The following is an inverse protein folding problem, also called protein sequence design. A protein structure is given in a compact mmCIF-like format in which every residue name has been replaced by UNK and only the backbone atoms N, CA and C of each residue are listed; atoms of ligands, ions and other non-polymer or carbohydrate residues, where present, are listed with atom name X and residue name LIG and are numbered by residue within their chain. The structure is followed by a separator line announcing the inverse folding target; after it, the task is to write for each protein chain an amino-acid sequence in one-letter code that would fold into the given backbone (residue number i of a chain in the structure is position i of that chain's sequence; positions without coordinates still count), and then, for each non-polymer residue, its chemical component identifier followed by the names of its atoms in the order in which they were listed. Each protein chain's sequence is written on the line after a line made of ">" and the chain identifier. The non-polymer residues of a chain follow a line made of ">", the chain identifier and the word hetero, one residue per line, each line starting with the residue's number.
data_IF_834271271376
#
_entry.id   IF_834271271376
#
_cell.length_a   1.000
_cell.length_b   1.000
_cell.length_c   1.000
_cell.angle_alpha   90.00
_cell.angle_beta   90.00
_cell.angle_gamma   90.00
#
_symmetry.space_group_name_H-M   'P 1'
#
loop_
_entity.id
_entity.type
_entity.pdbx_description
1 polymer ?
#
# COMPACT_ATOMS: atom_id res chain seq x y z
N UNK A 1 -5.41 13.80 -6.88
CA UNK A 1 -3.83 13.57 -6.88
C UNK A 1 -3.44 14.50 -7.52
N UNK A 2 -3.11 14.17 -9.17
CA UNK A 2 -2.61 14.53 -10.51
C UNK A 2 -2.67 15.96 -10.40
N UNK A 3 -4.28 16.24 -10.89
CA UNK A 3 -4.31 17.98 -11.04
C UNK A 3 -3.73 18.91 -10.00
N UNK A 4 -3.37 18.58 -8.63
CA UNK A 4 -2.14 19.00 -7.83
C UNK A 4 -0.97 19.43 -7.86
N UNK A 5 -0.43 18.17 -8.64
CA UNK A 5 0.70 18.31 -9.49
C UNK A 5 1.35 18.61 -10.83
N UNK A 6 0.03 19.25 -11.02
CA UNK A 6 0.10 20.27 -13.05
C UNK A 6 -0.24 21.67 -12.58
N UNK A 7 -0.97 22.04 -11.45
CA UNK A 7 -1.15 23.62 -11.07
C UNK A 7 -0.53 24.25 -10.31
N UNK A 8 0.23 25.26 -10.61
CA UNK A 8 1.06 26.01 -10.19
C UNK A 8 1.14 26.50 -8.33
N UNK A 9 -0.25 26.97 -8.86
CA UNK A 9 -1.11 27.78 -7.43
C UNK A 9 -1.11 26.71 -6.39
N UNK A 10 -1.22 25.35 -6.28
CA UNK A 10 -1.86 24.67 -5.68
C UNK A 10 -0.29 23.60 -5.04
N UNK A 11 -0.15 23.62 -3.72
CA UNK A 11 0.44 22.20 -2.71
C UNK A 11 0.39 20.80 -3.89
N UNK A 12 1.25 20.07 -4.01
CA UNK A 12 0.92 19.12 -4.11
C UNK A 12 0.69 18.02 -2.84
N UNK A 13 -0.35 16.62 -2.61
CA UNK A 13 -0.34 16.34 -1.28
C UNK A 13 0.83 15.34 -1.06
N UNK A 14 1.01 15.79 0.59
CA UNK A 14 2.60 14.85 1.01
C UNK A 14 2.07 13.73 1.51
N UNK A 15 1.30 13.17 1.35
CA UNK A 15 0.33 11.65 1.94
C UNK A 15 0.55 10.72 0.82
N UNK A 16 0.90 9.20 1.14
CA UNK A 16 0.61 8.23 0.75
C UNK A 16 -0.53 7.67 1.09
N UNK A 17 -2.05 6.93 0.44
CA UNK A 17 -2.89 6.71 0.60
C UNK A 17 -3.01 4.98 0.71
N UNK A 18 -2.89 3.86 1.19
CA UNK A 18 -3.17 3.00 1.37
C UNK A 18 -4.86 2.43 1.29
N UNK A 19 -5.57 1.77 0.40
CA UNK A 19 -6.90 1.81 0.24
C UNK A 19 -6.92 0.45 -0.12
N UNK A 20 -7.75 -0.15 0.81
CA UNK A 20 -8.51 -1.79 0.58
C UNK A 20 -9.52 -1.84 0.46
N UNK A 21 -9.73 -2.59 -0.34
CA UNK A 21 -11.22 -2.84 -0.67
C UNK A 21 -11.68 -4.10 -0.75
N UNK A 22 -12.75 -4.68 -0.56
CA UNK A 22 -13.17 -6.21 -0.58
C UNK A 22 -14.65 -6.15 -1.58
N UNK A 23 -14.31 -6.74 -2.74
CA UNK A 23 -15.10 -6.70 -3.89
C UNK A 23 -15.70 -7.98 -4.83
N UNK A 24 -16.35 -8.36 -4.92
CA UNK A 24 -16.79 -9.90 -5.45
C UNK A 24 -16.01 -10.55 -4.89
N UNK A 25 -15.72 -11.19 -3.78
CA UNK A 25 -14.95 -12.07 -2.90
C UNK A 25 -13.47 -12.15 -3.34
N UNK A 26 -13.59 -10.90 -4.27
CA UNK A 26 -11.53 -10.86 -3.71
C UNK A 26 -11.40 -9.42 -2.74
N UNK A 27 -10.03 -9.40 -2.31
CA UNK A 27 -9.44 -8.24 -1.84
C UNK A 27 -8.36 -8.05 -2.48
N UNK A 28 -8.61 -6.40 -2.75
CA UNK A 28 -7.90 -5.72 -3.42
C UNK A 28 -7.24 -4.81 -2.71
N UNK A 29 -5.58 -4.21 -3.20
CA UNK A 29 -5.05 -3.70 -2.04
C UNK A 29 -4.50 -2.12 -2.87
N UNK A 30 -4.48 -1.01 -2.61
CA UNK A 30 -4.42 0.05 -4.08
C UNK A 30 -3.24 0.69 -3.02
N UNK A 31 -2.24 1.31 -3.95
CA UNK A 31 -1.56 2.18 -3.23
C UNK A 31 -1.75 3.67 -3.91
N UNK A 32 -1.94 4.88 -3.74
CA UNK A 32 -1.54 6.09 -4.16
C UNK A 32 -0.46 7.23 -3.81
N UNK A 33 0.16 7.15 -4.61
CA UNK A 33 1.36 8.08 -4.59
C UNK A 33 0.99 9.68 -4.97
N UNK A 34 1.89 10.18 -3.85
CA UNK A 34 1.45 12.11 -4.14
C UNK A 34 1.76 12.63 -5.58
N UNK A 35 2.34 11.93 -6.74
CA UNK A 35 2.16 11.94 -7.94
C UNK A 35 0.91 11.73 -8.35
N UNK A 36 0.27 11.47 -7.62
CA UNK A 36 -1.42 10.75 -8.74
C UNK A 36 -0.63 9.37 -9.49
N UNK A 37 0.28 8.66 -9.39
CA UNK A 37 -0.19 7.17 -10.03
C UNK A 37 -0.44 6.32 -8.70
N UNK A 38 -0.89 5.12 -9.58
CA UNK A 38 -1.60 4.53 -8.46
C UNK A 38 -1.17 2.91 -9.07
N UNK A 39 -1.52 1.72 -8.34
CA UNK A 39 -0.79 0.71 -8.24
C UNK A 39 -1.31 -0.49 -7.29
N UNK A 40 -1.67 -1.64 -8.00
CA UNK A 40 -2.24 -3.04 -7.19
C UNK A 40 -1.28 -3.10 -6.42
N UNK A 41 -1.57 -3.62 -5.54
CA UNK A 41 -0.40 -4.65 -4.64
C UNK A 41 -0.69 -6.09 -3.85
N UNK A 42 -0.22 -6.93 -3.52
CA UNK A 42 -0.44 -8.12 -2.84
C UNK A 42 -0.28 -7.80 -1.35
N UNK A 43 0.49 -6.59 -1.19
CA UNK A 43 1.43 -6.39 0.23
C UNK A 43 2.42 -5.37 -0.13
N UNK A 44 2.10 -4.25 0.52
CA UNK A 44 2.99 -2.60 0.35
C UNK A 44 3.26 -1.89 2.03
N UNK A 45 4.76 -1.79 1.73
CA UNK A 45 4.55 -1.08 3.33
C UNK A 45 5.36 -0.13 2.58
N UNK A 46 5.05 1.41 3.40
CA UNK A 46 5.37 2.80 3.10
C UNK A 46 6.34 3.42 4.36
N UNK A 47 6.93 4.26 3.93
CA UNK A 47 7.90 5.37 4.69
C UNK A 47 9.04 4.59 5.09
N UNK A 48 9.81 5.42 6.15
CA UNK A 48 11.02 4.87 7.16
C UNK A 48 11.76 3.25 6.92
N UNK A 49 10.63 2.56 7.34
CA UNK A 49 10.77 1.17 7.33
C UNK A 49 10.69 0.12 6.49
N UNK A 50 10.30 0.99 5.31
CA UNK A 50 9.68 -0.05 3.88
C UNK A 50 10.81 -1.00 3.89
N UNK A 51 11.80 -0.64 3.85
CA UNK A 51 12.79 -1.97 3.52
C UNK A 51 12.77 -2.74 4.20
N UNK A 52 12.74 -3.30 5.97
CA UNK A 52 12.57 -4.06 6.42
C UNK A 52 11.80 -4.58 6.16
N UNK A 53 10.56 -3.92 6.24
CA UNK A 53 9.10 -4.58 6.10
C UNK A 53 8.95 -5.36 4.31
N UNK A 54 9.87 -5.25 3.44
CA UNK A 54 9.61 -5.20 2.42
C UNK A 54 10.41 -6.93 2.32
N UNK A 55 11.81 -7.25 2.77
CA UNK A 55 11.79 -8.34 3.33
C UNK A 55 11.63 -9.10 4.17
N UNK A 56 10.67 -8.86 5.29
CA UNK A 56 9.45 -9.96 5.54
C UNK A 56 8.62 -9.98 4.81
N UNK A 57 8.13 -9.20 3.95
CA UNK A 57 7.02 -9.59 3.17
C UNK A 57 7.13 -10.11 1.72
N UNK A 58 8.98 -10.37 1.31
CA UNK A 58 9.37 -11.23 0.37
C UNK A 58 9.08 -12.81 1.12
N UNK A 59 9.09 -13.10 2.39
CA UNK A 59 9.69 -14.03 2.74
C UNK A 59 8.21 -14.62 2.94
N UNK A 60 7.34 -13.90 3.10
CA UNK A 60 5.66 -14.75 2.84
C UNK A 60 5.26 -14.96 1.77
N UNK A 61 4.18 -15.92 1.90
CA UNK A 61 3.72 -15.95 0.36
C UNK A 61 2.42 -15.46 0.22
N UNK A 62 2.40 -14.52 -0.24
CA UNK A 62 1.79 -12.82 -0.20
C UNK A 62 0.03 -13.45 -0.80
N UNK A 63 0.00 -14.27 -2.28
CA UNK A 63 -0.68 -14.69 -2.47
C UNK A 63 -2.00 -16.04 -1.73
N UNK A 64 -1.57 -16.65 -0.86
CA UNK A 64 -2.17 -17.77 -0.42
C UNK A 64 -2.17 -17.71 0.99
N UNK A 65 -2.17 -16.36 1.53
CA UNK A 65 -1.83 -16.09 3.03
C UNK A 65 -3.37 -16.01 3.85
N UNK A 66 -3.35 -17.20 4.68
CA UNK A 66 -4.39 -16.63 6.00
C UNK A 66 -4.67 -15.29 7.03
N UNK A 67 -5.78 -15.03 6.76
CA UNK A 67 -5.68 -13.44 7.56
C UNK A 67 -5.40 -13.25 8.67
N UNK A 68 -5.67 -14.64 9.42
CA UNK A 68 -5.48 -15.02 11.03
C UNK A 68 -4.25 -14.38 11.26
N UNK A 69 -3.05 -15.20 10.49
CA UNK A 69 -2.44 -15.03 10.28
C UNK A 69 -1.35 -14.15 10.09
N UNK A 70 -1.67 -13.13 8.42
CA UNK A 70 -1.52 -12.07 8.20
C UNK A 70 -1.47 -10.76 9.07
N UNK A 71 -2.38 -10.69 9.91
CA UNK A 71 -2.87 -9.66 11.02
C UNK A 71 -2.09 -10.30 12.02
N UNK A 72 -1.71 -11.25 12.64
CA UNK A 72 -0.15 -11.76 13.42
C UNK A 72 1.21 -11.22 12.55
N UNK A 73 1.54 -11.16 11.50
CA UNK A 73 2.29 -11.21 10.92
C UNK A 73 2.81 -9.56 11.15
N UNK A 74 1.60 -9.00 10.49
CA UNK A 74 1.86 -7.42 10.51
C UNK A 74 1.28 -6.79 11.97
N UNK A 75 1.33 -7.14 13.10
CA UNK A 75 1.38 -6.43 14.57
C UNK A 75 2.69 -6.93 15.21
N UNK A 76 3.47 -7.58 14.37
CA UNK A 76 5.28 -8.48 14.84
C UNK A 76 5.92 -7.24 14.11
N UNK A 77 5.76 -6.62 12.76
CA UNK A 77 6.40 -5.79 12.39
C UNK A 77 6.40 -4.52 13.13
#
# INVERSE_FOLDING_TARGET
>A
MHAYTVYDFVRPFGCFILLAAYESDELQLYGFEPSGVTYSYYGIAVDKAQKTAKTIFEKLKLPVLNLEYAVKQVAKM
#
